data_IF_249803656973
#
_entry.id   IF_249803656973
#
_cell.length_a   1.000
_cell.length_b   1.000
_cell.length_c   1.000
_cell.angle_alpha   90.00
_cell.angle_beta   90.00
_cell.angle_gamma   90.00
#
_symmetry.space_group_name_H-M   'P 1'
#
loop_
_entity.id
_entity.type
_entity.pdbx_description
1 polymer ?
#
# COMPACT_ATOMS: atom_id res chain seq x y z
N UNK A 1 -1.17 -20.98 -15.12
CA UNK A 1 -0.11 -19.46 -14.72
C UNK A 1 1.20 -19.65 -14.48
N UNK A 2 2.30 -18.85 -14.69
CA UNK A 2 3.88 -19.16 -14.68
C UNK A 2 3.98 -18.80 -13.40
N UNK A 3 5.24 -19.86 -13.13
CA UNK A 3 6.36 -20.03 -11.63
C UNK A 3 7.06 -19.18 -11.65
N UNK A 4 7.36 -18.02 -10.88
CA UNK A 4 8.57 -17.37 -10.98
C UNK A 4 9.57 -17.98 -9.82
N UNK A 5 8.93 -17.89 -8.73
CA UNK A 5 9.76 -18.91 -7.53
C UNK A 5 9.31 -20.52 -7.17
N UNK A 6 10.32 -20.76 -7.40
CA UNK A 6 10.08 -22.21 -7.32
C UNK A 6 10.56 -22.53 -5.93
N UNK A 7 11.28 -22.25 -4.97
CA UNK A 7 11.68 -22.53 -3.86
C UNK A 7 12.50 -21.62 -2.95
N UNK A 8 11.91 -21.29 -1.53
CA UNK A 8 12.37 -20.31 -0.91
C UNK A 8 12.98 -21.03 0.43
N UNK A 9 14.17 -20.72 1.16
CA UNK A 9 14.91 -21.31 2.10
C UNK A 9 15.64 -20.59 2.77
N UNK A 10 15.53 -21.02 3.89
CA UNK A 10 15.24 -19.86 5.33
C UNK A 10 16.80 -20.33 5.69
N UNK A 11 17.80 -20.10 6.49
CA UNK A 11 19.66 -20.75 7.45
C UNK A 11 18.61 -21.51 8.10
N UNK A 12 19.23 -22.81 8.39
CA UNK A 12 19.64 -23.28 8.85
C UNK A 12 19.69 -23.04 10.60
N UNK A 13 19.36 -23.40 11.68
CA UNK A 13 19.51 -23.26 13.48
C UNK A 13 20.98 -22.99 12.87
N UNK A 14 22.25 -24.03 12.70
CA UNK A 14 23.49 -24.08 13.06
C UNK A 14 24.30 -22.93 11.93
N UNK A 15 23.67 -22.04 10.82
CA UNK A 15 23.85 -21.05 9.79
C UNK A 15 23.77 -20.05 11.01
N UNK A 16 22.44 -20.30 11.42
CA UNK A 16 22.28 -18.69 12.49
C UNK A 16 22.97 -18.35 13.30
N UNK A 17 23.21 -19.74 14.17
CA UNK A 17 24.35 -19.62 15.19
C UNK A 17 25.17 -19.30 14.51
N UNK A 18 26.43 -19.47 13.55
CA UNK A 18 27.82 -19.06 13.18
C UNK A 18 27.52 -17.90 12.78
N UNK A 19 26.30 -17.52 11.92
CA UNK A 19 26.20 -16.03 11.69
C UNK A 19 26.12 -14.85 12.58
N UNK A 20 25.52 -15.43 13.56
CA UNK A 20 25.40 -14.74 14.83
C UNK A 20 27.15 -14.82 15.75
N UNK A 21 27.61 -15.70 15.41
CA UNK A 21 29.06 -16.32 16.17
C UNK A 21 30.22 -15.10 15.72
N UNK A 22 30.15 -14.70 14.60
CA UNK A 22 31.22 -13.88 13.42
C UNK A 22 31.46 -12.63 14.77
N UNK A 23 32.89 -12.01 14.79
CA UNK A 23 33.42 -10.82 15.71
C UNK A 23 32.48 -9.58 14.90
N UNK A 24 32.07 -9.49 13.37
CA UNK A 24 31.17 -7.81 13.62
C UNK A 24 30.01 -7.88 14.51
N UNK A 25 29.61 -9.13 14.10
CA UNK A 25 27.99 -9.59 15.26
C UNK A 25 28.29 -9.00 16.68
N UNK A 26 29.23 -9.74 17.09
CA UNK A 26 29.34 -9.75 18.76
C UNK A 26 29.90 -8.35 19.26
N UNK A 27 30.36 -7.38 18.33
CA UNK A 27 31.04 -6.19 18.73
C UNK A 27 29.55 -5.32 18.39
N UNK A 28 28.53 -5.68 17.95
CA UNK A 28 27.19 -4.48 18.10
C UNK A 28 26.64 -4.39 19.21
N UNK A 29 26.24 -3.06 19.96
CA UNK A 29 25.74 -2.80 21.17
C UNK A 29 23.96 -3.29 20.95
N UNK A 30 23.53 -3.84 19.64
CA UNK A 30 22.20 -4.01 19.75
C UNK A 30 21.90 -5.08 20.51
N UNK A 31 20.99 -5.21 21.05
CA UNK A 31 20.53 -6.45 21.84
C UNK A 31 19.33 -7.43 21.25
N UNK A 32 18.84 -6.57 20.19
CA UNK A 32 17.93 -7.41 19.62
C UNK A 32 18.40 -7.50 17.85
N UNK A 33 18.58 -9.43 17.69
CA UNK A 33 19.08 -9.87 16.59
C UNK A 33 17.99 -10.18 15.99
N UNK A 34 16.78 -9.28 15.97
CA UNK A 34 15.98 -9.88 14.68
C UNK A 34 16.81 -9.75 13.40
N UNK A 35 16.07 -10.90 12.27
CA UNK A 35 14.57 -11.95 12.32
C UNK A 35 15.62 -13.21 13.23
N UNK A 36 16.90 -13.14 13.22
CA UNK A 36 17.54 -14.60 13.83
C UNK A 36 16.11 -14.46 15.24
N UNK A 37 16.24 -16.20 14.99
CA UNK A 37 15.25 -17.02 16.23
C UNK A 37 13.81 -16.78 16.00
N UNK A 38 13.43 -16.07 15.17
CA UNK A 38 12.05 -15.98 14.53
C UNK A 38 11.25 -17.53 14.09
N UNK A 39 12.01 -18.02 13.24
CA UNK A 39 11.60 -19.32 12.54
C UNK A 39 12.46 -20.39 13.50
N UNK A 40 12.17 -20.21 14.49
CA UNK A 40 13.36 -21.30 15.82
C UNK A 40 12.61 -22.58 15.98
N UNK A 41 11.04 -22.13 16.13
CA UNK A 41 9.77 -23.70 16.08
C UNK A 41 9.71 -23.93 14.59
N UNK A 42 10.36 -24.05 13.28
CA UNK A 42 10.11 -24.21 11.86
C UNK A 42 10.71 -25.39 11.78
N UNK A 43 10.72 -26.69 11.41
CA UNK A 43 10.88 -28.50 11.29
C UNK A 43 11.42 -27.97 9.95
N UNK A 44 10.70 -27.60 8.44
CA UNK A 44 11.04 -27.25 7.61
C UNK A 44 11.80 -25.42 7.11
N UNK A 45 12.82 -25.83 6.53
CA UNK A 45 13.77 -24.77 5.92
C UNK A 45 13.24 -24.51 4.63
N UNK A 46 13.00 -25.19 3.88
CA UNK A 46 12.77 -25.33 2.52
C UNK A 46 11.38 -25.05 2.30
N UNK A 47 10.84 -23.96 1.53
CA UNK A 47 9.58 -23.73 1.62
C UNK A 47 9.46 -24.30 -0.45
N UNK A 48 8.42 -24.88 -0.64
CA UNK A 48 7.87 -25.16 -2.57
C UNK A 48 7.24 -24.46 -2.21
N UNK A 49 7.24 -23.40 -3.27
CA UNK A 49 6.59 -22.29 -3.72
C UNK A 49 5.61 -23.15 -5.28
N UNK A 50 4.11 -22.81 -5.47
CA UNK A 50 2.97 -23.01 -6.46
C UNK A 50 2.75 -21.71 -7.28
N UNK A 51 2.23 -22.14 -8.20
CA UNK A 51 1.86 -20.31 -9.40
C UNK A 51 1.08 -19.54 -7.79
N UNK A 52 0.41 -20.59 -7.27
CA UNK A 52 -0.28 -19.46 -5.53
C UNK A 52 0.16 -20.36 -4.49
N UNK A 53 0.59 -20.14 -3.77
CA UNK A 53 1.13 -20.32 -2.49
C UNK A 53 0.72 -19.93 -1.34
N UNK A 54 -0.17 -20.20 -0.37
CA UNK A 54 -1.05 -19.25 0.98
C UNK A 54 -0.08 -20.02 2.09
N UNK A 55 0.32 -18.95 3.16
CA UNK A 55 1.47 -18.87 4.34
C UNK A 55 -0.10 -18.88 5.62
N UNK A 56 -0.35 -19.95 6.26
CA UNK A 56 -1.10 -20.35 6.96
C UNK A 56 -0.80 -20.30 8.25
N UNK A 57 -1.41 -19.91 9.65
CA UNK A 57 -0.61 -19.34 10.85
C UNK A 57 -0.91 -18.88 11.60
N UNK A 58 -1.09 -18.74 13.02
CA UNK A 58 -1.43 -17.60 13.98
C UNK A 58 -0.45 -16.39 13.92
N UNK A 59 -0.98 -15.46 15.05
CA UNK A 59 -0.15 -13.91 14.79
C UNK A 59 1.02 -14.34 15.42
N UNK A 60 2.26 -13.89 15.09
CA UNK A 60 3.27 -14.20 15.51
C UNK A 60 4.02 -15.39 15.18
N UNK A 61 3.01 -15.94 14.16
CA UNK A 61 4.32 -17.04 13.31
C UNK A 61 5.31 -16.90 12.24
N UNK A 62 5.51 -15.91 12.21
CA UNK A 62 6.84 -15.60 11.38
C UNK A 62 6.32 -14.80 9.98
N UNK A 63 4.97 -15.17 9.71
CA UNK A 63 4.80 -14.84 8.37
C UNK A 63 4.85 -13.41 7.53
N UNK A 64 4.39 -12.37 7.78
CA UNK A 64 5.08 -10.78 7.99
C UNK A 64 6.89 -11.17 8.09
N UNK A 65 7.32 -11.81 8.47
CA UNK A 65 8.65 -11.43 8.38
C UNK A 65 8.99 -12.31 7.58
N UNK A 66 8.88 -13.68 7.02
CA UNK A 66 9.01 -14.39 6.05
C UNK A 66 8.64 -13.44 4.38
N UNK A 67 7.62 -12.82 4.52
CA UNK A 67 7.34 -11.93 3.21
C UNK A 67 8.30 -11.06 3.42
N UNK A 68 8.72 -10.57 3.80
CA UNK A 68 9.73 -9.29 3.89
C UNK A 68 11.14 -9.86 3.57
N UNK A 69 11.56 -10.97 4.22
CA UNK A 69 13.08 -11.71 3.69
C UNK A 69 12.50 -12.13 2.70
N UNK A 70 11.58 -12.44 2.06
CA UNK A 70 11.56 -12.74 0.48
C UNK A 70 11.48 -11.69 -0.51
N UNK A 71 10.54 -10.53 -0.14
CA UNK A 71 10.96 -9.49 -0.58
C UNK A 71 12.28 -8.89 -0.56
N UNK A 72 12.83 -8.23 0.56
CA UNK A 72 14.54 -7.92 0.12
C UNK A 72 15.49 -9.08 -0.68
N UNK A 73 15.16 -10.44 -0.43
CA UNK A 73 16.42 -11.97 -1.38
C UNK A 73 15.83 -11.71 -2.75
N UNK A 74 14.71 -11.59 -3.12
CA UNK A 74 14.17 -11.27 -4.70
C UNK A 74 14.35 -9.55 -5.27
N UNK A 75 14.65 -8.49 -4.44
CA UNK A 75 14.41 -7.58 -4.94
C UNK A 75 13.08 -7.14 -5.23
N UNK A 76 12.55 -6.87 -4.47
CA UNK A 76 10.88 -6.80 -4.98
C UNK A 76 10.39 -5.33 -4.73
N UNK A 77 9.70 -4.80 -5.54
CA UNK A 77 9.10 -3.37 -5.22
C UNK A 77 8.64 -3.09 -4.05
N UNK A 78 8.77 -2.16 -2.69
CA UNK A 78 7.52 -1.84 -1.68
C UNK A 78 7.18 -0.63 -1.19
N UNK A 79 5.92 -0.50 -1.10
CA UNK A 79 5.79 1.05 -0.63
C UNK A 79 5.89 1.18 0.85
N UNK A 80 5.33 0.30 1.37
CA UNK A 80 5.24 0.49 3.02
C UNK A 80 6.61 -0.07 3.75
N UNK A 81 6.91 0.82 4.83
CA UNK A 81 7.73 0.44 5.80
C UNK A 81 7.69 -0.88 6.96
N UNK A 82 8.57 -1.10 6.65
CA UNK A 82 8.85 -2.16 7.60
C UNK A 82 9.67 -2.39 8.65
N UNK A 83 9.77 -3.74 9.46
CA UNK A 83 10.64 -4.05 10.55
C UNK A 83 12.26 -4.02 10.74
N UNK A 84 13.14 -3.16 9.52
CA UNK A 84 14.27 -3.65 9.10
C UNK A 84 15.07 -3.49 10.45
N UNK A 85 15.48 -4.26 11.04
CA UNK A 85 16.78 -4.15 12.24
C UNK A 85 17.63 -4.58 11.40
N UNK A 86 18.85 -4.03 12.23
CA UNK A 86 20.18 -4.13 12.17
C UNK A 86 21.02 -5.34 11.69
N UNK A 87 20.19 -6.86 11.79
CA UNK A 87 20.58 -7.97 11.45
C UNK A 87 20.09 -8.31 10.40
N UNK A 88 18.78 -7.69 9.61
CA UNK A 88 17.83 -7.86 8.82
C UNK A 88 18.77 -8.27 7.97
N UNK A 89 19.54 -7.62 7.09
CA UNK A 89 20.68 -7.89 5.70
C UNK A 89 21.30 -9.20 6.06
N UNK A 90 21.75 -9.60 6.66
CA UNK A 90 22.45 -10.19 7.09
C UNK A 90 21.91 -12.14 7.39
N UNK A 91 20.33 -12.09 7.71
CA UNK A 91 19.60 -13.04 7.88
C UNK A 91 19.09 -13.40 6.54
N UNK A 92 18.86 -12.20 5.92
CA UNK A 92 18.46 -12.03 3.91
C UNK A 92 19.57 -12.96 3.17
N UNK A 93 20.85 -12.02 3.51
CA UNK A 93 22.39 -12.59 2.97
C UNK A 93 22.58 -14.39 3.20
N UNK A 94 21.90 -15.32 4.05
CA UNK A 94 21.59 -16.48 4.79
C UNK A 94 20.90 -17.15 3.81
N UNK A 95 19.55 -16.41 3.04
CA UNK A 95 18.46 -17.09 2.81
C UNK A 95 19.06 -17.89 1.43
N UNK A 96 18.24 -18.67 0.75
CA UNK A 96 18.47 -18.90 -0.94
C UNK A 96 17.41 -19.05 -1.59
N UNK A 97 17.39 -18.96 -2.75
CA UNK A 97 15.74 -19.52 -3.28
C UNK A 97 16.25 -19.80 -4.55
N UNK A 98 15.16 -20.36 -5.39
CA UNK A 98 15.12 -20.96 -6.53
C UNK A 98 14.12 -20.25 -7.69
N UNK A 99 14.34 -19.81 -8.61
CA UNK A 99 13.50 -20.06 -9.38
C UNK A 99 13.80 -18.98 -11.12
N UNK A 100 12.88 -17.98 -11.64
CA UNK A 100 13.58 -16.75 -12.47
C UNK A 100 15.11 -15.80 -12.45
N UNK A 101 16.24 -16.29 -12.90
CA UNK A 101 17.32 -15.21 -11.96
C UNK A 101 16.77 -14.07 -12.14
N UNK A 102 15.58 -13.22 -12.43
CA UNK A 102 15.42 -11.72 -12.64
C UNK A 102 13.65 -12.16 -12.63
N UNK A 103 13.10 -10.98 -11.29
CA UNK A 103 11.99 -11.06 -11.07
C UNK A 103 11.46 -9.98 -12.20
N UNK A 104 10.53 -10.01 -13.05
CA UNK A 104 9.72 -9.33 -14.00
C UNK A 104 9.59 -8.27 -13.32
N UNK A 105 9.66 -6.55 -13.75
CA UNK A 105 9.84 -5.13 -13.53
C UNK A 105 7.85 -5.40 -13.07
N UNK A 106 8.20 -5.02 -12.21
CA UNK A 106 6.68 -4.00 -10.99
C UNK A 106 6.22 -5.47 -10.22
N UNK A 107 7.10 -6.26 -9.96
CA UNK A 107 7.10 -7.28 -9.09
C UNK A 107 7.28 -6.98 -7.75
N UNK A 108 6.39 -7.19 -6.88
CA UNK A 108 6.06 -6.36 -5.80
C UNK A 108 5.55 -7.36 -4.18
N UNK A 109 5.73 -6.42 -3.20
CA UNK A 109 5.06 -6.77 -1.78
C UNK A 109 3.91 -5.48 -1.83
N UNK A 110 2.70 -6.31 -1.24
CA UNK A 110 1.59 -5.68 -1.31
C UNK A 110 1.15 -5.98 0.03
N UNK A 111 0.84 -4.56 0.92
CA UNK A 111 0.60 -5.23 2.23
C UNK A 111 -1.22 -4.17 2.60
N UNK A 112 -1.35 -5.04 3.52
CA UNK A 112 -3.05 -4.08 4.43
C UNK A 112 -2.48 -2.67 4.24
N UNK A 113 -1.16 -2.60 4.86
CA UNK A 113 -0.69 -1.04 5.20
C UNK A 113 -0.76 -0.08 3.98
N UNK A 114 -0.34 -0.66 3.26
CA UNK A 114 -0.04 0.06 1.92
C UNK A 114 -1.62 0.50 1.69
N UNK A 115 -3.03 -0.62 1.80
CA UNK A 115 -4.04 -0.15 1.30
C UNK A 115 -4.45 1.11 2.49
N UNK A 116 -4.18 1.02 3.94
CA UNK A 116 -4.66 1.60 5.21
C UNK A 116 -4.00 3.31 4.83
N UNK A 117 -2.77 3.10 4.01
CA UNK A 117 -2.30 4.62 3.38
C UNK A 117 -2.71 5.07 2.58
N UNK A 118 -3.69 4.65 1.39
CA UNK A 118 -4.19 5.04 0.46
C UNK A 118 -5.38 5.29 0.93
N UNK A 119 -5.99 4.85 1.53
CA UNK A 119 -7.42 5.42 2.65
C UNK A 119 -7.24 6.20 3.36
N UNK A 120 -5.99 6.59 4.11
CA UNK A 120 -5.60 8.24 5.12
C UNK A 120 -5.66 9.46 3.77
N UNK A 121 -4.89 9.24 2.61
CA UNK A 121 -4.69 9.81 1.06
C UNK A 121 -6.06 10.18 0.98
N UNK A 122 -7.13 8.84 0.96
CA UNK A 122 -8.57 9.70 0.00
C UNK A 122 -9.11 10.52 0.63
N UNK A 123 -9.06 10.20 2.17
CA UNK A 123 -9.61 11.08 3.70
C UNK A 123 -9.02 12.69 3.41
N UNK A 124 -7.74 12.88 3.45
CA UNK A 124 -7.28 14.42 3.72
C UNK A 124 -7.38 14.55 1.92
N UNK A 125 -7.71 14.42 0.83
CA UNK A 125 -8.20 14.73 -0.18
C UNK A 125 -9.67 15.27 -0.20
N UNK A 126 -10.47 14.20 0.50
CA UNK A 126 -12.07 14.43 0.69
C UNK A 126 -12.09 15.72 1.33
N UNK A 127 -11.38 15.93 2.77
CA UNK A 127 -11.79 16.73 4.20
C UNK A 127 -11.04 18.20 2.85
N UNK A 128 -9.87 18.41 2.06
CA UNK A 128 -9.50 19.11 1.41
C UNK A 128 -10.86 19.90 0.20
N UNK A 129 -11.47 18.78 -0.36
CA UNK A 129 -12.49 19.35 -1.16
C UNK A 129 -13.81 19.79 -0.44
N UNK A 130 -14.37 19.50 0.78
CA UNK A 130 -15.02 19.62 1.82
C UNK A 130 -14.78 21.25 2.45
N UNK A 131 -13.15 21.29 2.40
CA UNK A 131 -12.81 22.80 2.88
C UNK A 131 -12.81 24.01 1.79
N UNK A 132 -12.68 23.31 0.46
CA UNK A 132 -12.62 24.34 -0.88
C UNK A 132 -14.17 24.83 -1.18
N UNK A 133 -15.58 23.57 -0.60
CA UNK A 133 -16.88 23.85 -0.60
C UNK A 133 -17.41 24.64 -0.04
N UNK A 134 -16.49 24.54 1.07
CA UNK A 134 -17.55 25.66 2.49
C UNK A 134 -16.85 26.99 1.94
N UNK A 135 -15.70 27.34 1.39
CA UNK A 135 -15.31 28.42 0.60
C UNK A 135 -15.63 29.12 -0.73
N UNK A 136 -16.18 28.09 -1.78
CA UNK A 136 -16.95 28.61 -2.69
C UNK A 136 -18.39 28.47 -2.48
N UNK A 137 -18.91 28.26 -1.09
CA UNK A 137 -20.30 28.34 -1.12
C UNK A 137 -20.41 30.06 -0.21
N UNK A 138 -19.19 30.44 0.58
CA UNK A 138 -18.76 31.37 1.19
C UNK A 138 -18.72 32.72 -0.02
N UNK A 139 -17.76 32.46 -0.81
CA UNK A 139 -17.78 33.59 -1.67
C UNK A 139 -18.80 33.31 -2.80
N UNK A 140 -19.75 32.15 -2.54
CA UNK A 140 -21.17 32.47 -3.73
C UNK A 140 -22.01 33.36 -2.99
N UNK A 141 -22.01 33.35 -1.97
CA UNK A 141 -22.76 34.02 -0.82
C UNK A 141 -22.32 35.64 -0.98
N UNK A 142 -21.21 35.93 -1.21
CA UNK A 142 -19.99 37.13 -0.94
C UNK A 142 -20.37 37.66 -2.52
N UNK A 143 -20.55 37.02 -3.42
CA UNK A 143 -21.07 37.36 -4.91
C UNK A 143 -22.53 37.52 -4.76
N UNK A 144 -23.59 37.40 -4.59
CA UNK A 144 -24.62 37.76 -4.46
C UNK A 144 -25.10 39.06 -3.47
N UNK A 145 -24.66 38.97 -2.34
CA UNK A 145 -25.10 39.90 -1.57
C UNK A 145 -24.26 41.88 -1.48
N UNK A 146 -22.97 41.26 -2.79
CA UNK A 146 -22.34 42.93 -3.21
C UNK A 146 -22.99 43.08 -4.64
N UNK A 147 -23.26 44.44 -4.91
CA UNK A 147 -23.61 44.66 -5.63
C UNK A 147 -22.47 45.25 -6.86
N UNK A 148 -22.52 44.96 -8.28
CA UNK A 148 -20.67 44.58 -8.64
C UNK A 148 -21.02 45.86 -10.19
N UNK A 149 -20.14 46.85 -9.87
CA UNK A 149 -20.22 47.51 -11.62
C UNK A 149 -18.82 47.45 -12.04
N UNK A 150 -18.66 47.07 -13.23
CA UNK A 150 -17.66 47.37 -14.01
C UNK A 150 -16.86 48.09 -13.93
N UNK A 151 -15.32 48.33 -13.72
CA UNK A 151 -14.72 49.84 -13.75
C UNK A 151 -13.32 49.15 -15.10
N UNK A 152 -13.06 48.22 -15.12
CA UNK A 152 -11.69 47.66 -16.23
C UNK A 152 -12.22 46.33 -16.51
N UNK A 153 -11.71 45.98 -17.63
CA UNK A 153 -11.49 44.86 -18.93
C UNK A 153 -10.91 43.46 -17.95
N UNK A 154 -10.19 43.77 -16.81
CA UNK A 154 -9.88 43.49 -15.88
C UNK A 154 -10.29 42.53 -14.30
N UNK A 155 -11.70 43.47 -14.53
CA UNK A 155 -12.53 42.59 -13.91
C UNK A 155 -13.56 41.81 -14.46
N UNK A 156 -13.28 41.85 -15.60
CA UNK A 156 -14.04 40.35 -16.09
C UNK A 156 -13.70 39.28 -16.00
N UNK A 157 -13.45 38.93 -15.23
CA UNK A 157 -13.54 37.32 -14.82
C UNK A 157 -14.15 37.25 -13.30
N UNK A 158 -14.03 38.91 -12.63
CA UNK A 158 -14.64 38.53 -11.88
C UNK A 158 -16.29 38.47 -11.98
N UNK A 159 -16.60 39.72 -12.71
CA UNK A 159 -17.96 39.71 -13.76
C UNK A 159 -18.65 38.53 -13.73
N UNK A 160 -17.76 37.63 -14.81
CA UNK A 160 -18.43 36.02 -15.03
C UNK A 160 -18.89 35.28 -13.80
N UNK A 161 -18.18 35.67 -12.71
CA UNK A 161 -18.48 34.67 -11.13
C UNK A 161 -19.49 35.38 -10.51
N UNK A 162 -19.87 36.56 -10.65
CA UNK A 162 -20.88 37.34 -10.18
C UNK A 162 -22.02 36.99 -11.11
N UNK A 163 -21.97 36.94 -12.25
CA UNK A 163 -23.44 36.72 -13.19
C UNK A 163 -23.51 35.10 -12.86
N UNK A 164 -22.52 33.81 -12.81
CA UNK A 164 -22.98 32.55 -12.38
C UNK A 164 -23.26 32.21 -10.88
N UNK A 165 -23.06 33.37 -10.07
CA UNK A 165 -23.23 33.29 -8.91
C UNK A 165 -25.48 33.68 -9.07
N UNK A 166 -25.31 34.75 -9.31
CA UNK A 166 -26.92 35.22 -9.70
C UNK A 166 -27.60 34.50 -10.56
N UNK A 167 -27.31 33.35 -11.27
CA UNK A 167 -28.12 32.64 -12.25
C UNK A 167 -28.00 31.13 -12.12
N UNK A 168 -27.38 30.54 -10.97
CA UNK A 168 -27.20 29.03 -10.09
C UNK A 168 -27.32 29.13 -8.67
N UNK A 169 -28.33 28.46 -8.22
CA UNK A 169 -28.05 27.85 -7.00
C UNK A 169 -26.57 27.51 -6.22
N UNK A 170 -25.97 27.63 -5.25
CA UNK A 170 -25.10 27.40 -4.67
C UNK A 170 -24.36 25.92 -4.59
N UNK A 171 -25.05 25.03 -5.06
CA UNK A 171 -24.58 23.93 -5.40
C UNK A 171 -24.23 24.19 -7.11
N UNK A 172 -25.04 24.48 -7.72
CA UNK A 172 -24.67 24.21 -8.94
C UNK A 172 -23.71 25.61 -9.38
N UNK A 173 -23.38 25.96 -8.64
CA UNK A 173 -21.97 27.38 -8.61
C UNK A 173 -20.51 26.62 -8.03
N UNK A 174 -21.00 25.67 -6.98
CA UNK A 174 -19.83 24.92 -6.58
C UNK A 174 -19.78 23.94 -7.14
N UNK A 175 -20.33 23.31 -7.47
CA UNK A 175 -20.23 22.12 -9.25
C UNK A 175 -19.33 22.58 -10.19
N UNK A 176 -19.80 23.47 -10.58
CA UNK A 176 -18.91 24.20 -11.52
C UNK A 176 -18.01 23.93 -11.37
N UNK A 177 -17.19 25.10 -10.40
CA UNK A 177 -16.20 25.14 -10.07
C UNK A 177 -14.60 24.39 -9.54
N UNK A 178 -15.51 22.88 -9.03
CA UNK A 178 -14.73 21.68 -8.49
C UNK A 178 -14.77 20.84 -8.79
N UNK A 179 -15.51 21.04 -10.59
CA UNK A 179 -15.31 19.82 -11.24
C UNK A 179 -16.00 17.92 -10.59
N UNK A 180 -16.12 17.18 -10.75
CA UNK A 180 -16.70 15.97 -10.47
C UNK A 180 -16.15 15.83 -9.27
N UNK A 181 -17.32 15.38 -8.13
CA UNK A 181 -17.17 14.80 -6.69
C UNK A 181 -16.26 13.57 -7.31
N UNK A 182 -15.19 13.06 -6.11
CA UNK A 182 -14.65 11.93 -5.66
C UNK A 182 -15.47 11.10 -4.62
N UNK A 183 -16.36 10.18 -5.45
CA UNK A 183 -17.44 9.53 -4.62
C UNK A 183 -16.67 8.23 -3.46
N UNK A 184 -16.76 9.10 -2.28
CA UNK A 184 -15.76 8.50 -1.40
C UNK A 184 -16.34 6.19 -1.39
N UNK A 185 -15.60 5.56 -1.61
CA UNK A 185 -15.68 3.92 -1.59
C UNK A 185 -15.85 3.58 -0.17
N UNK A 186 -16.69 2.92 0.20
CA UNK A 186 -16.40 1.94 1.41
C UNK A 186 -15.12 1.03 1.50
N UNK A 187 -14.36 1.20 2.74
CA UNK A 187 -13.04 0.80 3.09
C UNK A 187 -12.77 -0.77 2.14
N UNK A 188 -13.80 -1.50 2.36
CA UNK A 188 -13.83 -3.21 1.46
C UNK A 188 -13.19 -2.14 0.30
N UNK A 189 -14.26 -1.53 -0.06
CA UNK A 189 -14.36 -1.56 -1.89
C UNK A 189 -12.90 -0.99 -2.52
N UNK A 190 -12.10 -0.09 -1.41
CA UNK A 190 -11.67 1.23 -1.54
C UNK A 190 -9.93 -0.23 -1.89
N UNK A 191 -9.71 -1.17 -0.40
CA UNK A 191 -9.12 -2.34 -0.31
C UNK A 191 -8.58 -2.91 -1.60
N UNK A 192 -10.00 -3.63 -2.07
CA UNK A 192 -10.36 -4.37 -3.50
C UNK A 192 -9.73 -3.80 -4.44
N UNK A 193 -10.10 -2.50 -5.26
CA UNK A 193 -9.95 -1.22 -5.82
C UNK A 193 -8.16 -1.64 -5.77
N UNK A 194 -7.62 -1.36 -4.64
CA UNK A 194 -6.26 -1.51 -4.12
C UNK A 194 -5.18 -2.55 -4.78
N UNK A 195 -5.70 -4.15 -4.52
CA UNK A 195 -5.48 -4.74 -5.33
C UNK A 195 -5.34 -5.25 -6.52
N UNK A 196 -6.75 -5.55 -6.83
CA UNK A 196 -7.23 -5.33 -8.30
C UNK A 196 -6.65 -4.36 -9.38
N UNK A 197 -6.35 -3.22 -9.09
CA UNK A 197 -5.27 -2.28 -10.06
C UNK A 197 -4.04 -2.63 -9.80
N UNK A 198 -3.24 -3.29 -8.90
CA UNK A 198 -1.63 -3.47 -8.77
C UNK A 198 -1.68 -4.61 -9.26
N UNK A 199 -2.62 -5.65 -8.91
CA UNK A 199 -2.34 -6.83 -9.37
C UNK A 199 -2.43 -7.26 -11.05
N UNK A 200 -1.45 -7.59 -12.12
CA UNK A 200 -1.56 -7.95 -13.23
C UNK A 200 -0.71 -8.86 -13.57
N UNK A 201 -1.09 -9.71 -14.46
CA UNK A 201 -0.50 -10.94 -15.32
C UNK A 201 1.08 -10.60 -15.70
N UNK A 202 1.84 -11.91 -15.24
CA UNK A 202 3.00 -11.54 -15.66
C UNK A 202 4.03 -11.21 -14.97
N UNK A 203 3.79 -11.11 -13.71
CA UNK A 203 4.71 -10.41 -12.58
C UNK A 203 4.49 -11.53 -10.95
N UNK A 204 5.19 -11.33 -10.20
CA UNK A 204 5.38 -12.01 -8.67
C UNK A 204 4.66 -10.99 -7.86
N UNK A 205 3.72 -11.72 -7.04
CA UNK A 205 2.88 -10.61 -5.87
C UNK A 205 3.37 -11.32 -4.80
N UNK A 206 4.28 -10.84 -3.96
CA UNK A 206 3.83 -11.10 -1.98
C UNK A 206 2.67 -10.24 -1.69
N UNK A 207 1.40 -10.63 -0.81
CA UNK A 207 0.26 -10.25 -0.31
C UNK A 207 0.98 -10.54 1.52
N UNK A 208 0.74 -9.46 1.93
CA UNK A 208 0.31 -9.82 3.57
C UNK A 208 -0.75 -9.26 3.94
N UNK A 209 -1.55 -10.15 4.61
CA UNK A 209 -2.62 -10.13 5.55
C UNK A 209 -3.49 -8.85 4.14
N UNK A 210 -3.96 -9.50 3.20
CA UNK A 210 -5.03 -9.15 2.23
C UNK A 210 -6.22 -8.55 2.66
N UNK A 211 -6.53 -9.77 3.53
CA UNK A 211 -7.90 -9.89 3.97
C UNK A 211 -8.37 -8.98 5.59
N UNK A 212 -7.54 -8.33 6.18
CA UNK A 212 -7.50 -7.31 6.40
C UNK A 212 -8.66 -5.96 6.75
N UNK A 213 -8.86 -5.75 5.55
CA UNK A 213 -9.26 -4.42 5.22
C UNK A 213 -10.43 -5.15 4.16
N UNK A 214 -11.11 -6.28 3.93
CA UNK A 214 -12.29 -7.14 3.25
C UNK A 214 -13.00 -7.96 4.36
N UNK A 215 -14.58 -7.33 3.64
CA UNK A 215 -15.49 -8.09 4.66
C UNK A 215 -15.46 -9.67 3.03
N UNK A 216 -16.02 -10.45 3.75
CA UNK A 216 -16.08 -11.97 3.41
C UNK A 216 -16.32 -11.83 2.19
N UNK A 217 -17.31 -10.60 1.82
CA UNK A 217 -17.69 -11.21 0.26
C UNK A 217 -16.97 -10.34 -0.78
N UNK A 218 -15.92 -9.49 -0.08
CA UNK A 218 -14.97 -9.01 -1.03
C UNK A 218 -13.89 -10.10 -0.79
N UNK A 219 -13.60 -10.99 0.42
CA UNK A 219 -12.10 -11.55 0.26
C UNK A 219 -12.62 -12.74 -0.69
N UNK A 220 -13.66 -13.21 -1.09
CA UNK A 220 -14.07 -14.36 -1.59
C UNK A 220 -13.74 -13.73 -3.86
N UNK A 221 -14.03 -12.31 -3.48
CA UNK A 221 -14.30 -11.43 -4.90
C UNK A 221 -12.19 -11.45 -5.33
N UNK A 222 -12.10 -11.42 -4.06
CA UNK A 222 -9.99 -10.87 -4.41
C UNK A 222 -9.79 -12.28 -4.90
N UNK A 223 -9.97 -13.50 -3.96
CA UNK A 223 -9.38 -14.71 -4.35
C UNK A 223 -9.75 -15.25 -5.98
N UNK A 224 -10.92 -15.31 -6.39
CA UNK A 224 -11.60 -15.20 -7.68
C UNK A 224 -10.70 -14.40 -8.54
N UNK A 225 -10.29 -13.27 -8.45
CA UNK A 225 -9.35 -12.53 -8.91
C UNK A 225 -8.28 -13.30 -9.16
N UNK A 226 -7.86 -13.36 -7.72
CA UNK A 226 -6.29 -14.20 -8.30
C UNK A 226 -5.95 -15.72 -8.77
N UNK A 227 -7.03 -16.21 -8.91
CA UNK A 227 -7.21 -17.61 -9.76
C UNK A 227 -6.62 -17.11 -11.41
#
# INVERSE_FOLDING_TARGET
MKRYLSSFTLPSKTDQEFALGKAVNRRTCYQNVYPFGVFGAWEETRLEMEPITILYGGNGSGKTTLLNLMGDALGLERRSVYNRAAFFQNFVDLCQWEGERQMPAGSAVLTSDDVFDDLLDLRSLNEGIDLDRQALLQEYKDLRSQGFQLRSLDDYGHLKKVISAQRNTGSAFVRQELGGELRGKSNGETALAYFTSRVTEGRLYLLDEPENSLSADYQQALARFLE
#
